data_IF_562127251578
#
_entry.id   IF_562127251578
#
_cell.length_a   1.000
_cell.length_b   1.000
_cell.length_c   1.000
_cell.angle_alpha   90.00
_cell.angle_beta   90.00
_cell.angle_gamma   90.00
#
_symmetry.space_group_name_H-M   'P 1'
#
loop_
_entity.id
_entity.type
_entity.pdbx_description
1 polymer ?
#
# COMPACT_ATOMS: atom_id res chain seq x y z
N UNK A 1 -38.88 -88.89 -24.34
CA UNK A 1 -38.79 -87.27 -25.32
C UNK A 1 -38.50 -86.61 -24.86
N UNK A 2 -37.38 -86.44 -26.39
CA UNK A 2 -37.00 -85.50 -26.83
C UNK A 2 -37.26 -84.21 -26.47
N UNK A 3 -36.29 -83.49 -25.35
CA UNK A 3 -36.68 -81.86 -25.12
C UNK A 3 -36.06 -81.34 -26.61
N UNK A 4 -36.66 -80.64 -27.23
CA UNK A 4 -36.13 -79.90 -28.38
C UNK A 4 -35.66 -78.13 -27.91
N UNK A 5 -34.92 -77.99 -29.07
CA UNK A 5 -33.70 -77.08 -29.34
C UNK A 5 -34.27 -75.29 -28.86
N UNK A 6 -35.86 -75.61 -28.44
CA UNK A 6 -36.36 -73.89 -28.64
C UNK A 6 -36.83 -74.23 -27.53
N UNK A 7 -36.59 -74.83 -26.31
CA UNK A 7 -36.64 -74.49 -24.89
C UNK A 7 -35.28 -74.09 -23.87
N UNK A 8 -34.43 -74.06 -24.64
CA UNK A 8 -32.83 -73.79 -24.29
C UNK A 8 -32.83 -72.37 -24.15
N UNK A 9 -33.57 -71.53 -25.05
CA UNK A 9 -33.29 -69.98 -25.33
C UNK A 9 -34.57 -69.37 -24.40
N UNK A 10 -35.33 -69.61 -23.34
CA UNK A 10 -36.15 -68.99 -22.67
C UNK A 10 -36.07 -68.26 -21.47
N UNK A 11 -34.92 -68.73 -20.96
CA UNK A 11 -34.31 -68.60 -19.56
C UNK A 11 -32.79 -67.72 -19.10
N UNK A 12 -32.79 -67.03 -20.64
CA UNK A 12 -31.20 -66.35 -20.21
C UNK A 12 -31.57 -65.22 -20.73
N UNK A 13 -32.38 -63.91 -20.59
CA UNK A 13 -33.16 -62.57 -21.01
C UNK A 13 -33.23 -61.45 -19.76
N UNK A 14 -33.64 -62.51 -18.12
CA UNK A 14 -34.14 -61.73 -17.64
C UNK A 14 -33.28 -61.07 -16.36
N UNK A 15 -32.08 -61.51 -16.65
CA UNK A 15 -31.03 -60.93 -14.94
C UNK A 15 -30.02 -59.63 -15.85
N UNK A 16 -30.24 -59.19 -16.94
CA UNK A 16 -29.30 -58.49 -17.56
C UNK A 16 -29.09 -57.10 -17.52
N UNK A 17 -30.09 -56.43 -17.08
CA UNK A 17 -30.81 -55.16 -17.42
C UNK A 17 -31.18 -54.72 -15.75
N UNK A 18 -30.20 -54.06 -15.35
CA UNK A 18 -30.14 -52.88 -14.17
C UNK A 18 -28.89 -53.04 -13.46
N UNK A 19 -27.68 -53.28 -14.59
CA UNK A 19 -26.40 -52.21 -14.21
C UNK A 19 -26.87 -50.88 -14.25
N UNK A 20 -27.51 -50.04 -12.83
CA UNK A 20 -27.87 -48.98 -13.30
C UNK A 20 -26.55 -47.98 -13.20
N UNK A 21 -26.37 -47.84 -14.13
CA UNK A 21 -24.85 -46.20 -15.09
C UNK A 21 -25.59 -45.35 -13.85
N UNK A 22 -25.25 -45.53 -12.27
CA UNK A 22 -25.55 -44.47 -11.44
C UNK A 22 -24.84 -43.65 -11.70
N UNK A 23 -24.97 -42.27 -11.57
CA UNK A 23 -23.52 -41.76 -12.30
C UNK A 23 -22.92 -41.14 -10.74
N UNK A 24 -21.54 -42.02 -11.35
CA UNK A 24 -20.15 -41.72 -10.15
C UNK A 24 -20.52 -39.89 -10.19
N UNK A 25 -21.05 -39.34 -9.21
CA UNK A 25 -20.88 -38.46 -8.74
C UNK A 25 -19.33 -38.27 -8.73
N UNK A 26 -18.29 -37.76 -8.82
CA UNK A 26 -17.26 -37.64 -8.49
C UNK A 26 -17.47 -37.20 -6.63
N UNK A 27 -17.47 -37.86 -5.83
CA UNK A 27 -17.17 -37.80 -4.52
C UNK A 27 -16.38 -36.96 -3.90
N UNK A 28 -16.13 -36.14 -3.60
CA UNK A 28 -14.97 -34.97 -4.22
C UNK A 28 -14.25 -34.99 -2.57
N UNK A 29 -13.05 -35.71 -2.83
CA UNK A 29 -11.84 -35.47 -1.67
C UNK A 29 -12.43 -35.04 -0.55
N UNK A 30 -12.61 -36.48 0.67
CA UNK A 30 -12.73 -35.51 1.94
C UNK A 30 -11.60 -35.04 2.50
N UNK A 31 -11.76 -34.06 2.75
CA UNK A 31 -11.09 -32.61 3.11
C UNK A 31 -10.80 -32.86 4.87
N UNK A 32 -10.12 -33.29 5.58
CA UNK A 32 -9.34 -33.41 6.80
C UNK A 32 -8.36 -32.03 7.24
N UNK A 33 -9.19 -31.52 8.11
CA UNK A 33 -8.37 -30.11 8.86
C UNK A 33 -8.19 -30.84 10.45
N UNK A 34 -6.82 -30.39 10.94
CA UNK A 34 -6.43 -31.13 12.32
C UNK A 34 -6.45 -29.43 12.82
N UNK A 35 -6.30 -29.04 14.12
CA UNK A 35 -6.18 -28.06 14.92
C UNK A 35 -5.32 -27.76 15.98
N UNK A 36 -3.67 -27.61 16.17
CA UNK A 36 -2.98 -28.56 17.27
C UNK A 36 -2.63 -27.08 18.02
N UNK A 37 -3.79 -27.12 19.02
CA UNK A 37 -4.29 -25.57 19.54
C UNK A 37 -2.89 -25.21 20.75
N UNK A 38 -1.95 -26.78 20.72
CA UNK A 38 -0.81 -26.46 21.96
C UNK A 38 0.46 -26.49 21.33
N UNK A 39 0.70 -26.00 19.68
CA UNK A 39 1.59 -26.85 19.03
C UNK A 39 2.12 -24.60 18.19
N UNK A 40 2.11 -23.99 19.06
CA UNK A 40 2.78 -22.41 18.79
C UNK A 40 3.34 -22.39 17.58
N UNK A 41 2.90 -22.02 16.19
CA UNK A 41 4.20 -22.12 15.28
C UNK A 41 4.42 -21.05 15.40
N UNK A 42 4.62 -19.34 15.83
CA UNK A 42 4.70 -18.46 15.48
C UNK A 42 3.84 -16.54 15.99
N UNK A 43 3.81 -15.84 16.05
CA UNK A 43 3.06 -14.92 16.19
C UNK A 43 2.82 -14.10 14.66
N UNK A 44 1.53 -14.12 14.62
CA UNK A 44 1.03 -13.50 13.13
C UNK A 44 1.35 -11.59 13.74
N UNK A 45 2.55 -11.21 12.65
CA UNK A 45 2.54 -9.71 12.92
C UNK A 45 1.41 -8.70 12.59
N UNK A 46 0.87 -7.88 13.16
CA UNK A 46 -0.34 -6.82 12.63
C UNK A 46 0.27 -5.98 12.00
N UNK A 47 1.58 -6.38 11.45
CA UNK A 47 1.84 -5.56 10.19
C UNK A 47 1.44 -5.89 8.63
N UNK A 48 1.01 -7.65 9.17
CA UNK A 48 0.49 -8.19 7.69
C UNK A 48 -0.61 -7.36 7.43
N UNK A 49 -1.62 -7.11 8.46
CA UNK A 49 -3.02 -6.19 8.22
C UNK A 49 -2.50 -4.97 7.75
N UNK A 50 -1.26 -4.42 7.28
CA UNK A 50 -1.05 -2.89 6.71
C UNK A 50 -1.75 -2.71 5.34
N UNK A 51 -1.77 -1.46 4.87
CA UNK A 51 -2.41 -0.78 4.10
C UNK A 51 -1.33 -0.07 3.18
N UNK A 52 -1.99 0.35 2.39
CA UNK A 52 -1.45 0.91 1.10
C UNK A 52 -2.10 2.34 0.55
N UNK A 53 -1.54 3.26 0.33
CA UNK A 53 -2.04 4.60 0.08
C UNK A 53 -0.83 5.47 -0.82
N UNK A 54 -1.64 5.56 -2.45
CA UNK A 54 -0.97 6.36 -3.02
C UNK A 54 -1.54 7.60 -3.86
N UNK A 55 -0.61 8.83 -3.95
CA UNK A 55 -1.44 9.85 -5.00
C UNK A 55 -1.57 9.09 -6.26
N UNK A 56 -3.03 8.75 -6.07
CA UNK A 56 -3.32 7.73 -7.28
C UNK A 56 -4.93 7.59 -7.72
N UNK A 57 -5.42 8.75 -8.49
CA UNK A 57 -6.56 8.71 -9.04
C UNK A 57 -7.78 9.42 -7.79
N UNK A 58 -8.84 8.89 -7.53
CA UNK A 58 -9.62 9.32 -5.75
C UNK A 58 -9.44 9.14 -4.62
N UNK A 59 -8.12 8.05 -4.94
CA UNK A 59 -7.23 7.53 -3.04
C UNK A 59 -7.23 8.37 -2.36
N UNK A 60 -6.29 9.75 -2.99
CA UNK A 60 -5.69 11.03 -1.62
C UNK A 60 -7.27 11.63 -2.09
N UNK A 61 -7.34 12.44 -3.15
CA UNK A 61 -8.13 13.52 -3.04
C UNK A 61 -9.53 13.20 -3.16
N UNK A 62 -10.20 13.83 -2.82
CA UNK A 62 -11.86 13.04 -2.19
C UNK A 62 -11.81 12.01 -1.24
N UNK A 63 -10.76 10.78 -1.96
CA UNK A 63 -11.20 9.60 -0.98
C UNK A 63 -10.16 9.94 0.84
N UNK A 64 -9.01 10.87 0.74
CA UNK A 64 -8.66 10.86 1.97
C UNK A 64 -9.20 12.56 2.43
N UNK A 65 -8.17 13.13 1.84
CA UNK A 65 -8.53 15.04 1.59
C UNK A 65 -9.49 15.35 0.66
N UNK A 66 -10.58 16.03 1.62
CA UNK A 66 -11.51 16.24 0.88
C UNK A 66 -11.35 18.50 1.53
N UNK A 67 -10.79 18.19 2.18
CA UNK A 67 -10.14 20.25 2.50
C UNK A 67 -11.18 20.41 3.74
N UNK A 68 -9.83 21.56 3.96
CA UNK A 68 -10.68 21.63 5.68
C UNK A 68 -11.92 22.55 5.60
N UNK A 69 -12.43 23.58 4.65
CA UNK A 69 -13.50 24.22 3.70
C UNK A 69 -14.63 23.36 3.13
N UNK A 70 -14.21 22.12 3.32
CA UNK A 70 -14.60 21.11 2.37
C UNK A 70 -16.71 21.03 3.18
N UNK A 71 -17.92 21.05 2.36
CA UNK A 71 -19.09 20.62 3.22
C UNK A 71 -19.27 18.48 3.24
N UNK A 72 -18.18 17.73 3.21
CA UNK A 72 -17.80 16.49 3.46
C UNK A 72 -16.82 17.22 5.29
N UNK A 73 -17.94 15.92 6.18
CA UNK A 73 -17.32 16.40 7.45
C UNK A 73 -16.44 15.89 7.79
N UNK A 74 -15.23 16.77 8.00
CA UNK A 74 -13.75 16.28 7.99
C UNK A 74 -12.89 16.43 9.20
N UNK A 75 -11.79 16.50 9.46
CA UNK A 75 -10.93 16.86 10.66
C UNK A 75 -9.70 17.41 9.87
N UNK A 76 -9.14 18.22 9.92
CA UNK A 76 -8.36 19.44 9.28
C UNK A 76 -8.37 18.84 7.92
N UNK A 77 -9.03 18.82 7.36
CA UNK A 77 -9.31 18.29 5.99
C UNK A 77 -9.35 17.15 5.11
N UNK A 78 -9.31 16.14 6.60
CA UNK A 78 -9.17 14.80 6.41
C UNK A 78 -10.77 14.02 6.72
N UNK A 79 -11.07 13.54 5.81
CA UNK A 79 -12.44 13.04 5.30
C UNK A 79 -12.65 12.15 7.12
N UNK A 80 -13.75 12.50 7.80
CA UNK A 80 -14.10 11.70 9.00
C UNK A 80 -14.56 10.70 9.06
N UNK A 81 -15.90 10.26 8.09
CA UNK A 81 -16.06 8.63 7.77
C UNK A 81 -15.04 7.98 7.56
N UNK A 82 -14.22 8.35 6.81
CA UNK A 82 -13.25 7.60 6.57
C UNK A 82 -12.31 6.87 7.35
N UNK A 83 -12.11 7.93 8.20
CA UNK A 83 -10.94 7.59 9.34
C UNK A 83 -11.89 7.04 10.54
N UNK A 84 -13.37 7.18 10.96
CA UNK A 84 -14.14 6.20 11.82
C UNK A 84 -13.99 4.55 11.03
N UNK A 85 -13.86 4.16 9.87
CA UNK A 85 -13.74 3.14 9.12
C UNK A 85 -12.80 2.42 9.34
N UNK A 86 -11.30 3.43 9.69
CA UNK A 86 -10.08 2.57 9.08
C UNK A 86 -9.41 2.72 10.73
N UNK A 87 -10.11 2.98 11.50
CA UNK A 87 -9.62 2.85 12.86
C UNK A 87 -10.69 1.39 13.18
N UNK A 88 -11.49 0.99 12.85
CA UNK A 88 -12.34 -0.07 12.81
C UNK A 88 -11.26 -1.49 12.66
N UNK A 89 -10.87 -1.26 11.82
CA UNK A 89 -9.84 -2.73 11.25
C UNK A 89 -8.47 -2.54 12.01
N UNK A 90 -8.54 -1.50 12.76
CA UNK A 90 -7.15 -1.83 13.16
C UNK A 90 -5.42 -1.91 12.19
N UNK A 91 -5.25 -0.99 11.55
CA UNK A 91 -4.22 -1.21 10.92
C UNK A 91 -3.04 -1.06 11.46
N UNK A 92 -2.07 -2.00 10.94
CA UNK A 92 -0.92 -1.77 11.21
C UNK A 92 0.29 -0.94 11.12
N UNK A 93 0.74 -0.63 9.81
CA UNK A 93 0.80 0.41 8.81
C UNK A 93 0.35 1.01 7.66
N UNK A 94 0.61 2.27 7.44
CA UNK A 94 0.09 3.08 6.42
C UNK A 94 1.38 3.06 5.42
N UNK A 95 1.67 2.72 4.05
CA UNK A 95 2.22 3.46 2.94
C UNK A 95 1.77 4.33 2.76
N UNK A 96 2.99 5.31 2.00
CA UNK A 96 2.94 6.87 1.50
C UNK A 96 4.46 6.90 0.64
N UNK A 97 3.92 7.97 0.32
CA UNK A 97 2.95 8.46 -1.20
C UNK A 97 3.05 7.67 -2.62
N UNK A 98 2.88 6.32 -2.36
CA UNK A 98 2.76 6.09 -3.53
C UNK A 98 3.99 4.38 -3.80
N UNK A 99 3.30 3.82 -4.63
CA UNK A 99 4.13 3.20 -5.23
C UNK A 99 5.16 3.61 -6.06
N UNK A 100 4.63 4.08 -8.03
CA UNK A 100 5.19 4.65 -9.16
C UNK A 100 5.57 5.97 -8.56
N UNK A 101 4.64 6.54 -8.12
CA UNK A 101 4.69 7.92 -7.29
C UNK A 101 5.50 8.30 -7.11
N UNK A 102 6.19 7.76 -6.02
CA UNK A 102 7.11 7.89 -4.49
C UNK A 102 8.55 7.92 -5.15
N UNK A 103 8.57 7.63 -6.32
CA UNK A 103 10.24 7.65 -7.11
C UNK A 103 10.12 9.01 -8.09
N UNK A 104 8.99 9.71 -7.70
CA UNK A 104 9.00 11.05 -8.89
C UNK A 104 8.92 12.04 -7.67
N UNK A 105 8.40 11.69 -6.57
CA UNK A 105 7.65 12.57 -5.29
C UNK A 105 9.37 12.97 -4.77
N UNK A 106 9.26 15.00 -4.30
CA UNK A 106 9.86 15.70 -3.51
C UNK A 106 9.14 16.15 -2.28
N UNK A 107 9.44 15.53 -1.21
CA UNK A 107 8.88 15.72 0.11
C UNK A 107 8.27 16.92 0.21
N UNK A 108 9.07 17.97 -0.41
CA UNK A 108 9.81 19.02 0.33
C UNK A 108 8.15 20.03 -0.99
N UNK A 109 8.09 19.68 -1.67
CA UNK A 109 6.74 19.85 -2.52
C UNK A 109 5.69 20.08 -1.59
N UNK A 110 5.37 19.36 -0.66
CA UNK A 110 4.33 18.90 0.29
C UNK A 110 4.57 19.23 1.63
N UNK A 111 5.54 19.92 1.76
CA UNK A 111 5.66 20.96 3.28
C UNK A 111 5.26 22.43 3.38
N UNK A 112 5.25 22.94 4.17
CA UNK A 112 4.89 24.40 4.43
C UNK A 112 3.65 24.96 4.18
N UNK A 113 2.97 25.81 3.41
CA UNK A 113 1.81 27.04 3.48
C UNK A 113 1.17 25.71 2.03
N UNK A 114 -0.24 25.94 2.70
CA UNK A 114 -0.54 24.91 1.58
C UNK A 114 -0.69 25.68 0.01
N UNK A 115 -1.11 26.70 -0.05
CA UNK A 115 -1.33 27.87 -1.10
C UNK A 115 -0.24 28.03 -1.82
N UNK A 116 1.43 27.64 -1.60
CA UNK A 116 2.41 28.32 -1.76
C UNK A 116 2.94 26.64 -2.10
N UNK A 117 2.68 25.83 -1.87
CA UNK A 117 2.71 24.56 -2.61
C UNK A 117 2.83 24.51 -4.40
N UNK A 118 3.92 23.84 -4.25
CA UNK A 118 3.73 23.58 -6.43
C UNK A 118 3.00 23.05 -6.73
N UNK A 119 2.89 22.95 -7.89
CA UNK A 119 1.97 22.42 -8.61
C UNK A 119 2.74 21.17 -9.34
N UNK A 120 2.38 20.05 -9.67
CA UNK A 120 3.71 18.62 -10.70
C UNK A 120 2.48 18.26 -11.72
N UNK A 121 2.96 17.30 -12.06
CA UNK A 121 2.34 16.43 -13.06
C UNK A 121 2.21 15.32 -12.33
N UNK A 122 0.85 14.82 -12.08
CA UNK A 122 0.71 13.65 -11.66
C UNK A 122 1.29 12.29 -12.65
N UNK A 123 1.98 11.58 -11.60
CA UNK A 123 2.77 10.62 -12.42
C UNK A 123 1.65 9.57 -13.58
N UNK A 124 0.43 8.98 -12.63
CA UNK A 124 -0.61 8.32 -13.35
C UNK A 124 -1.34 8.94 -14.76
N UNK A 125 -1.44 10.62 -14.91
CA UNK A 125 -1.63 10.91 -15.85
C UNK A 125 -0.72 11.40 -17.04
N UNK A 126 0.47 11.36 -17.13
CA UNK A 126 1.36 11.80 -17.98
C UNK A 126 2.09 9.98 -18.46
N UNK A 127 1.78 9.08 -17.51
CA UNK A 127 2.78 7.84 -17.95
C UNK A 127 1.97 7.39 -18.80
N UNK A 128 3.42 6.56 -20.36
CA UNK A 128 2.96 5.88 -20.92
C UNK A 128 2.37 4.50 -20.46
N UNK A 129 2.23 4.20 -19.60
CA UNK A 129 1.71 3.16 -19.10
C UNK A 129 -0.24 3.34 -19.06
N UNK A 130 -0.64 2.81 -20.43
CA UNK A 130 -2.39 3.21 -20.66
C UNK A 130 -2.78 3.84 -20.18
N UNK A 131 -2.42 5.16 -19.71
CA UNK A 131 -3.66 6.34 -19.23
C UNK A 131 -5.21 5.89 -19.49
N UNK A 132 -5.66 5.18 -19.51
CA UNK A 132 -7.16 5.01 -19.20
C UNK A 132 -8.27 6.08 -19.86
N UNK A 133 -8.93 5.71 -20.64
CA UNK A 133 -9.62 6.89 -20.99
C UNK A 133 -10.43 7.72 -20.12
N UNK A 134 -10.57 7.34 -18.65
CA UNK A 134 -10.76 8.19 -17.50
C UNK A 134 -9.68 8.75 -17.23
N UNK A 135 -8.49 8.98 -17.70
CA UNK A 135 -7.83 10.20 -17.13
C UNK A 135 -7.36 10.95 -18.24
N UNK A 136 -7.07 10.63 -19.48
CA UNK A 136 -7.34 11.19 -21.08
C UNK A 136 -8.50 12.15 -20.59
N UNK A 137 -9.28 12.08 -20.44
CA UNK A 137 -10.58 12.91 -20.94
C UNK A 137 -10.41 13.92 -19.48
N UNK A 138 -9.58 13.51 -17.97
CA UNK A 138 -9.77 14.98 -17.29
C UNK A 138 -9.21 15.82 -17.68
N UNK A 139 -10.23 17.01 -17.80
CA UNK A 139 -10.06 18.65 -18.04
C UNK A 139 -9.17 19.41 -16.92
N UNK A 140 -9.92 18.64 -15.60
CA UNK A 140 -9.46 19.45 -14.35
C UNK A 140 -9.51 18.74 -13.06
N UNK A 141 -8.73 18.71 -12.02
CA UNK A 141 -8.68 18.04 -11.09
C UNK A 141 -7.24 17.71 -10.63
N UNK A 142 -6.83 17.01 -9.43
CA UNK A 142 -6.00 16.63 -8.53
C UNK A 142 -5.48 15.41 -9.35
N UNK A 143 -6.43 14.73 -9.89
CA UNK A 143 -6.38 13.58 -10.75
C UNK A 143 -5.44 13.81 -12.00
N UNK A 144 -5.46 15.05 -12.21
CA UNK A 144 -4.54 15.47 -13.78
C UNK A 144 -3.49 16.01 -13.58
N UNK A 145 -3.56 16.89 -12.19
CA UNK A 145 -2.04 17.25 -11.57
C UNK A 145 -1.88 16.91 -9.98
N UNK A 146 -0.70 16.92 -9.59
CA UNK A 146 -0.64 16.82 -8.20
C UNK A 146 -0.21 18.28 -7.65
N UNK A 147 -1.50 18.76 -6.80
CA UNK A 147 -1.21 20.00 -5.92
C UNK A 147 -0.57 20.22 -4.87
N UNK A 148 -0.05 18.89 -4.58
CA UNK A 148 0.57 18.58 -3.23
C UNK A 148 0.21 19.48 -1.78
N UNK A 149 -1.14 19.38 -2.09
CA UNK A 149 -2.05 19.58 -0.89
C UNK A 149 -1.79 18.75 0.45
N UNK A 150 -2.20 17.36 0.38
CA UNK A 150 -2.01 16.21 0.99
C UNK A 150 -0.44 16.02 0.87
N UNK A 151 0.05 16.18 2.13
CA UNK A 151 2.02 15.90 2.29
C UNK A 151 2.04 15.05 3.68
N UNK A 152 3.59 15.78 4.11
CA UNK A 152 3.98 15.29 5.03
C UNK A 152 3.03 15.54 5.97
N UNK A 153 2.78 16.37 6.58
CA UNK A 153 2.07 16.71 7.67
C UNK A 153 0.73 16.17 7.60
N UNK A 154 -0.19 16.65 6.37
CA UNK A 154 -1.21 15.59 6.22
C UNK A 154 -1.45 13.87 6.68
N UNK A 155 -0.10 13.31 6.08
CA UNK A 155 -0.23 11.66 6.16
C UNK A 155 0.07 11.88 7.68
N UNK A 156 0.41 12.73 7.52
CA UNK A 156 1.04 12.08 9.93
C UNK A 156 -0.30 12.33 10.82
N UNK A 157 -1.04 13.51 10.21
CA UNK A 157 -2.21 13.68 10.96
C UNK A 157 -3.38 12.47 10.57
N UNK A 158 -3.28 11.83 9.45
CA UNK A 158 -4.13 10.86 8.87
C UNK A 158 -4.01 9.54 9.75
N UNK A 159 -2.26 9.16 9.66
CA UNK A 159 -2.14 8.34 10.45
C UNK A 159 -2.40 8.10 12.22
N UNK A 160 -1.73 9.82 13.22
CA UNK A 160 -2.36 9.43 14.27
C UNK A 160 -4.08 9.29 14.27
N UNK A 161 -5.21 9.99 13.42
CA UNK A 161 -6.42 9.38 13.39
C UNK A 161 -6.65 8.41 13.24
N UNK A 162 -5.90 7.61 12.28
CA UNK A 162 -6.22 6.20 12.22
C UNK A 162 -5.64 5.37 13.18
N UNK A 163 -4.95 5.49 14.32
CA UNK A 163 -3.79 5.05 15.07
C UNK A 163 -2.86 4.12 14.02
N UNK A 164 -2.74 4.03 12.94
CA UNK A 164 -1.85 3.47 12.10
C UNK A 164 -0.43 3.82 12.36
N UNK A 165 0.89 3.04 12.20
CA UNK A 165 2.30 3.78 12.15
C UNK A 165 2.42 4.37 10.92
N UNK A 166 2.93 5.35 10.41
CA UNK A 166 3.67 5.67 9.27
C UNK A 166 4.57 4.76 8.69
N UNK A 167 4.37 4.38 7.25
CA UNK A 167 5.65 3.61 6.47
C UNK A 167 5.63 4.72 5.07
N UNK A 168 6.99 5.66 4.91
CA UNK A 168 7.05 6.36 4.10
C UNK A 168 8.07 5.84 2.94
N UNK A 169 7.74 5.62 1.37
CA UNK A 169 8.36 5.16 0.38
C UNK A 169 9.33 6.67 0.03
N UNK A 170 10.37 5.98 0.21
CA UNK A 170 11.92 7.27 -0.30
C UNK A 170 12.10 7.33 -2.19
N UNK A 171 12.10 8.56 -2.60
CA UNK A 171 12.61 8.38 -3.88
C UNK A 171 13.84 8.25 -4.30
N UNK A 172 14.02 7.00 -4.95
CA UNK A 172 15.35 6.46 -5.13
C UNK A 172 15.45 6.98 -6.84
N UNK A 173 15.06 6.60 -7.54
CA UNK A 173 14.99 7.32 -9.28
C UNK A 173 15.38 8.57 -9.83
N UNK A 174 15.00 9.30 -8.79
CA UNK A 174 15.02 10.67 -9.13
C UNK A 174 15.45 11.57 -8.03
N UNK A 175 15.91 11.39 -6.96
CA UNK A 175 16.31 11.63 -5.87
C UNK A 175 17.63 11.47 -5.71
N UNK A 176 18.74 12.16 -4.64
CA UNK A 176 19.70 11.75 -3.97
C UNK A 176 19.34 11.46 -2.86
N UNK A 177 20.57 10.54 -2.47
CA UNK A 177 20.64 10.27 -0.74
C UNK A 177 20.27 11.60 0.59
N UNK A 178 20.83 12.39 -0.14
CA UNK A 178 20.69 13.97 0.37
C UNK A 178 19.48 14.60 0.58
N UNK A 179 18.26 14.11 -0.05
CA UNK A 179 16.59 14.21 -0.09
C UNK A 179 16.30 13.79 0.97
N UNK A 180 16.88 12.35 1.14
CA UNK A 180 16.16 10.95 1.53
C UNK A 180 16.70 11.58 3.07
N UNK A 181 18.12 11.78 3.56
CA UNK A 181 18.39 12.10 4.80
C UNK A 181 17.54 13.25 5.54
N UNK A 182 17.39 14.29 4.65
CA UNK A 182 16.80 15.43 4.64
C UNK A 182 15.45 15.06 5.36
N UNK A 183 14.62 14.37 4.34
CA UNK A 183 13.22 14.32 4.76
C UNK A 183 13.12 13.81 5.90
N UNK A 184 14.32 12.15 6.65
CA UNK A 184 14.65 11.63 7.41
C UNK A 184 14.46 12.53 8.95
N UNK A 185 15.60 13.34 8.57
CA UNK A 185 15.71 14.52 9.64
C UNK A 185 14.41 15.51 10.03
N UNK A 186 14.11 15.88 9.00
CA UNK A 186 12.79 16.93 9.18
C UNK A 186 11.70 15.83 10.13
N UNK A 187 11.56 14.55 9.46
CA UNK A 187 10.34 14.03 10.34
C UNK A 187 10.91 13.24 12.18
N UNK A 188 12.11 13.30 12.00
CA UNK A 188 12.45 12.12 13.10
C UNK A 188 13.63 13.31 14.51
N UNK A 189 14.08 14.88 13.70
CA UNK A 189 14.68 15.36 14.85
C UNK A 189 14.49 16.48 15.96
N UNK A 190 14.52 16.32 16.90
CA UNK A 190 13.61 17.04 18.10
C UNK A 190 13.84 18.73 17.63
N UNK A 191 12.52 19.51 18.04
CA UNK A 191 12.92 21.16 17.49
C UNK A 191 13.78 21.45 18.43
N UNK A 192 14.79 22.61 17.73
CA UNK A 192 15.25 23.64 18.36
C UNK A 192 16.65 22.77 18.35
N UNK A 193 17.08 21.13 17.47
CA UNK A 193 18.21 20.47 17.06
C UNK A 193 18.62 21.67 15.43
N UNK A 194 17.64 21.29 14.08
CA UNK A 194 17.96 21.41 13.14
C UNK A 194 17.15 22.81 12.52
N UNK A 195 17.58 22.90 11.45
CA UNK A 195 16.47 23.76 10.63
C UNK A 195 15.24 23.27 10.20
N UNK A 196 15.31 21.87 10.28
CA UNK A 196 14.87 21.13 9.24
C UNK A 196 13.38 21.00 10.37
N UNK A 197 13.83 20.58 11.64
CA UNK A 197 13.07 20.48 12.78
C UNK A 197 12.32 21.75 13.47
N UNK A 198 12.60 23.09 13.22
CA UNK A 198 12.51 24.30 13.62
C UNK A 198 11.09 24.30 12.91
N UNK A 199 11.17 24.11 11.58
CA UNK A 199 10.55 24.32 10.01
C UNK A 199 8.85 23.76 10.55
N UNK A 200 9.67 21.87 10.55
CA UNK A 200 8.42 21.18 11.17
C UNK A 200 7.99 21.53 11.78
N UNK A 201 8.21 22.20 13.11
CA UNK A 201 7.22 23.02 14.43
C UNK A 201 7.03 24.02 13.84
N UNK A 202 7.33 25.08 12.99
CA UNK A 202 6.83 26.14 12.14
C UNK A 202 5.79 25.63 11.43
N UNK A 203 5.52 24.38 10.63
CA UNK A 203 3.94 24.26 10.15
C UNK A 203 3.20 23.38 10.90
N UNK A 204 3.58 23.70 12.11
CA UNK A 204 2.43 23.18 13.30
C UNK A 204 2.71 21.65 13.80
N UNK A 205 3.63 21.05 13.61
CA UNK A 205 3.95 19.47 14.26
C UNK A 205 5.56 19.43 14.70
N UNK A 206 5.45 20.42 16.62
CA UNK A 206 6.80 20.49 16.71
C UNK A 206 7.36 19.62 17.50
N UNK A 207 6.94 18.37 17.73
CA UNK A 207 7.19 17.17 18.25
C UNK A 207 7.65 15.88 17.30
N UNK A 208 8.51 15.50 16.89
CA UNK A 208 9.03 14.56 16.14
C UNK A 208 7.35 13.47 15.73
N UNK A 209 7.65 13.13 14.50
CA UNK A 209 7.02 12.03 14.09
C UNK A 209 7.12 10.70 14.18
N UNK A 210 8.64 10.47 14.71
CA UNK A 210 9.06 8.96 14.80
C UNK A 210 8.81 7.84 14.07
N UNK A 211 8.98 8.40 12.89
CA UNK A 211 8.47 7.77 11.84
C UNK A 211 10.19 6.51 11.57
N UNK A 212 9.42 5.33 12.26
CA UNK A 212 10.33 3.61 12.13
C UNK A 212 10.39 3.05 10.51
N UNK A 213 9.09 3.30 9.53
CA UNK A 213 9.15 2.27 8.36
C UNK A 213 9.71 3.57 7.29
N UNK A 214 10.67 2.34 6.48
CA UNK A 214 10.95 3.80 4.98
C UNK A 214 11.53 2.37 4.14
N UNK A 215 10.46 2.67 3.05
CA UNK A 215 10.64 2.06 2.10
C UNK A 215 11.76 2.91 1.21
N UNK A 216 12.96 2.04 0.21
CA UNK A 216 14.02 2.59 -0.04
C UNK A 216 13.46 2.42 -1.69
N UNK A 217 13.23 3.79 -2.26
CA UNK A 217 12.68 3.26 -3.52
C UNK A 217 11.00 2.65 -4.08
N UNK A 218 10.72 2.25 -4.92
CA UNK A 218 9.87 1.16 -4.86
C UNK A 218 9.63 0.84 -6.78
N UNK A 219 9.15 -0.66 -6.40
CA UNK A 219 9.10 -1.43 -7.67
C UNK A 219 10.51 -1.06 -8.77
N UNK A 220 12.12 -0.59 -8.16
CA UNK A 220 12.83 -0.14 -8.45
C UNK A 220 13.57 -1.02 -9.89
N UNK A 221 13.06 -1.92 -10.24
CA UNK A 221 13.05 -3.17 -11.65
C UNK A 221 12.18 -2.79 -12.25
N UNK A 222 11.08 -1.49 -12.48
CA UNK A 222 10.17 -1.19 -13.43
C UNK A 222 10.02 0.09 -13.36
N UNK A 223 8.37 0.79 -12.56
CA UNK A 223 8.20 2.29 -12.88
C UNK A 223 9.88 2.97 -11.81
N UNK A 224 10.29 2.27 -10.85
CA UNK A 224 11.73 3.13 -10.17
C UNK A 224 12.57 3.10 -10.87
N UNK A 225 12.82 2.88 -12.23
CA UNK A 225 13.96 3.43 -12.86
C UNK A 225 14.74 2.23 -13.80
N UNK A 226 14.10 0.64 -14.02
CA UNK A 226 14.18 -0.45 -14.92
C UNK A 226 15.80 -0.62 -13.98
N UNK A 227 16.30 -0.89 -12.88
CA UNK A 227 17.54 -1.07 -12.22
C UNK A 227 17.29 -2.64 -12.28
N UNK A 228 18.60 -3.49 -12.88
CA UNK A 228 19.06 -4.68 -11.94
C UNK A 228 18.86 -4.96 -10.95
N UNK A 229 19.06 -5.90 -10.55
CA UNK A 229 18.79 -6.40 -8.66
C UNK A 229 20.56 -5.97 -8.15
N UNK A 230 21.31 -5.97 -8.58
CA UNK A 230 22.58 -5.13 -8.79
C UNK A 230 22.95 -3.48 -8.23
N UNK A 231 22.08 -3.16 -9.26
CA UNK A 231 21.86 -1.57 -9.58
C UNK A 231 21.30 -1.05 -8.37
N UNK A 232 19.99 -1.67 -8.02
CA UNK A 232 19.73 -2.07 -7.12
C UNK A 232 20.02 -1.71 -5.37
N UNK A 233 20.46 -2.92 -5.14
CA UNK A 233 21.36 -2.89 -3.84
C UNK A 233 22.60 -1.99 -3.72
N UNK A 234 22.80 -1.52 -4.57
CA UNK A 234 24.31 -0.12 -4.57
C UNK A 234 23.43 0.67 -3.89
N UNK A 235 22.46 1.39 -4.85
CA UNK A 235 21.20 2.07 -4.68
C UNK A 235 20.98 1.79 -2.59
N UNK A 236 20.36 0.74 -2.67
CA UNK A 236 19.51 0.25 -1.14
C UNK A 236 20.79 0.54 -0.14
N UNK A 237 22.14 0.23 -0.32
CA UNK A 237 23.18 0.72 0.44
C UNK A 237 23.79 2.43 0.84
N UNK A 238 23.21 2.71 -0.54
CA UNK A 238 23.77 3.97 0.01
C UNK A 238 22.58 5.14 0.72
N UNK A 239 21.42 4.93 1.04
CA UNK A 239 20.65 5.02 1.47
C UNK A 239 20.10 4.60 3.17
N UNK A 240 20.72 3.54 3.21
CA UNK A 240 20.45 3.07 4.92
C UNK A 240 22.26 2.60 5.77
N UNK A 241 23.07 2.55 4.82
CA UNK A 241 24.15 2.43 5.51
C UNK A 241 24.72 3.66 6.56
N UNK A 242 24.68 4.59 6.86
CA UNK A 242 25.01 5.57 7.60
C UNK A 242 23.72 6.92 7.43
N UNK A 243 23.16 6.22 8.28
CA UNK A 243 21.97 7.15 8.45
C UNK A 243 22.03 8.22 9.94
N UNK A 244 21.92 9.07 10.15
CA UNK A 244 21.79 9.98 11.73
C UNK A 244 20.41 8.89 12.49
N UNK A 245 20.82 8.63 13.54
CA UNK A 245 20.11 8.21 14.63
C UNK A 245 19.37 9.67 15.42
N UNK A 246 18.12 9.53 15.29
CA UNK A 246 17.34 10.28 15.81
C UNK A 246 16.44 9.98 17.17
N UNK A 247 17.04 10.47 18.57
CA UNK A 247 16.00 10.16 19.93
C UNK A 247 16.16 8.26 19.32
N UNK A 248 15.47 7.90 20.34
CA UNK A 248 15.07 6.35 19.88
C UNK A 248 14.53 5.49 19.20
N UNK A 249 14.33 6.77 17.71
CA UNK A 249 13.49 5.70 16.66
C UNK A 249 14.84 4.32 16.43
N UNK A 250 13.99 3.09 16.16
CA UNK A 250 14.39 2.30 15.46
C UNK A 250 13.98 2.17 13.68
N UNK A 251 14.85 2.17 12.48
CA UNK A 251 14.39 2.76 11.51
C UNK A 251 14.49 0.96 10.89
N UNK A 252 13.09 0.40 10.37
CA UNK A 252 13.18 -0.57 9.35
C UNK A 252 12.99 0.18 7.87
N UNK A 253 13.96 -0.42 7.31
CA UNK A 253 14.52 0.06 5.88
C UNK A 253 14.15 -1.08 5.29
N UNK A 254 13.49 -1.25 4.50
CA UNK A 254 12.12 -1.85 3.52
C UNK A 254 12.93 -1.94 2.27
N UNK A 255 13.78 -2.78 1.47
CA UNK A 255 13.90 -3.52 -0.03
C UNK A 255 12.35 -2.90 -0.65
N UNK A 256 12.40 -2.31 -1.70
CA UNK A 256 10.83 -2.45 -2.42
C UNK A 256 11.27 -2.23 -3.76
#
# INVERSE_FOLDING_TARGET
MTVGRREFMGGALAAGALALVAPRGAQGAESKIEVLLNEPVGTISPNIYSHFIEHLGGVIYDGIWVGEDSKVPNVGGIRRELVEHVKRIKPGVMRWPGGCFADQYDWRDGIGPRDKRPRRVNFWADTNYKATDAYKNLKTGPQKYEPNWFGTGEFMQFCRLTGSQPYFAANVRSRDVRTFLEWLEYCNAPAGLTTLSDMRAANGDREPYNVSYWGIGNESWGCGGDMTPEEYATEFRKFTAWVPTYQTVKYNFIAT
#
